data_IF_587061678313
#
_entry.id   IF_587061678313
#
_cell.length_a   1.000
_cell.length_b   1.000
_cell.length_c   1.000
_cell.angle_alpha   90.00
_cell.angle_beta   90.00
_cell.angle_gamma   90.00
#
_symmetry.space_group_name_H-M   'P 1'
#
loop_
_entity.id
_entity.type
_entity.pdbx_description
1 polymer ?
#
# COMPACT_ATOMS: atom_id res chain seq x y z
N UNK A 1 31.54 -11.76 3.42
CA UNK A 1 30.70 -11.23 2.67
C UNK A 1 29.26 -11.03 3.33
N UNK A 2 28.95 -10.68 4.34
CA UNK A 2 28.07 -10.87 5.42
C UNK A 2 26.74 -9.69 5.30
N UNK A 3 25.39 -10.20 4.95
CA UNK A 3 24.52 -10.02 4.81
C UNK A 3 24.22 -7.77 5.83
N UNK A 4 23.91 -6.70 5.50
CA UNK A 4 23.89 -5.30 5.84
C UNK A 4 22.90 -6.39 7.55
N UNK A 5 22.79 -5.02 7.81
CA UNK A 5 22.52 -4.84 9.17
C UNK A 5 20.95 -4.70 8.89
N UNK A 6 20.27 -4.04 7.94
CA UNK A 6 19.03 -4.05 7.21
C UNK A 6 18.50 -4.64 6.69
N UNK A 7 18.98 -5.61 6.01
CA UNK A 7 18.82 -7.30 5.33
C UNK A 7 18.38 -7.91 6.57
N UNK A 8 19.45 -8.52 7.38
CA UNK A 8 19.71 -9.20 8.25
C UNK A 8 18.24 -8.82 9.45
N UNK A 9 17.84 -7.40 9.50
CA UNK A 9 16.52 -7.43 10.09
C UNK A 9 15.34 -7.43 9.33
N UNK A 10 15.96 -7.24 7.83
CA UNK A 10 14.21 -7.65 7.03
C UNK A 10 13.95 -8.91 6.89
N UNK A 11 14.91 -9.86 7.31
CA UNK A 11 14.51 -11.58 7.43
C UNK A 11 14.00 -12.05 8.48
N UNK A 12 14.50 -11.45 9.77
CA UNK A 12 14.28 -11.40 10.75
C UNK A 12 12.75 -11.24 11.01
N UNK A 13 12.31 -9.95 10.52
CA UNK A 13 11.41 -9.26 10.91
C UNK A 13 9.60 -10.41 9.71
N UNK A 14 10.39 -10.48 8.75
CA UNK A 14 9.39 -11.43 7.76
C UNK A 14 9.33 -12.87 8.39
N UNK A 15 9.97 -13.37 9.09
CA UNK A 15 10.02 -14.71 9.91
C UNK A 15 9.23 -14.16 11.15
N UNK A 16 9.20 -13.38 11.96
CA UNK A 16 8.59 -13.39 13.23
C UNK A 16 7.30 -12.10 12.85
N UNK A 17 7.32 -11.29 11.73
CA UNK A 17 5.99 -10.69 11.70
C UNK A 17 4.93 -12.00 11.83
N UNK A 18 4.64 -12.97 11.48
CA UNK A 18 3.44 -14.09 10.52
C UNK A 18 3.19 -14.50 12.36
N UNK A 19 3.68 -14.61 13.48
CA UNK A 19 4.23 -15.05 14.58
C UNK A 19 3.25 -13.85 15.38
N UNK A 20 3.00 -12.69 15.04
CA UNK A 20 2.37 -11.85 16.32
C UNK A 20 1.26 -12.07 15.89
N UNK A 21 0.30 -12.01 17.34
CA UNK A 21 -0.67 -11.95 16.73
C UNK A 21 -1.61 -10.36 17.51
N UNK A 22 -0.82 -9.47 17.51
CA UNK A 22 -1.19 -8.14 17.74
C UNK A 22 -1.55 -7.11 16.56
N UNK A 23 -2.92 -7.05 15.98
CA UNK A 23 -2.45 -6.43 14.92
C UNK A 23 -1.85 -5.27 14.57
N UNK A 24 -1.98 -3.96 15.89
CA UNK A 24 -1.17 -2.98 15.24
C UNK A 24 0.25 -2.95 15.27
N UNK A 25 0.74 -4.03 16.15
CA UNK A 25 2.07 -4.21 15.55
C UNK A 25 2.40 -5.58 14.35
N UNK A 26 2.09 -6.10 13.74
CA UNK A 26 1.71 -6.18 12.72
C UNK A 26 1.72 -5.27 11.83
N UNK A 27 0.91 -4.23 11.57
CA UNK A 27 0.68 -3.01 10.84
C UNK A 27 1.92 -2.05 11.27
N UNK A 28 2.17 -1.58 12.01
CA UNK A 28 4.03 -0.90 12.66
C UNK A 28 5.04 -2.27 11.60
N UNK A 29 5.07 -3.69 11.74
CA UNK A 29 5.87 -4.60 10.71
C UNK A 29 6.04 -3.78 9.65
N UNK A 30 4.79 -4.23 9.02
CA UNK A 30 4.50 -4.08 7.47
C UNK A 30 5.16 -2.87 7.33
N UNK A 31 4.68 -1.42 8.16
CA UNK A 31 5.27 -0.15 7.77
C UNK A 31 7.11 -0.34 7.65
N UNK A 32 7.82 -0.66 8.70
CA UNK A 32 8.84 -0.91 9.05
C UNK A 32 9.98 -2.19 8.12
N UNK A 33 9.29 -3.07 7.51
CA UNK A 33 9.69 -3.38 6.59
C UNK A 33 9.80 -3.05 5.61
N UNK A 34 8.57 -2.11 4.75
CA UNK A 34 8.85 -1.23 3.68
C UNK A 34 10.07 0.05 3.66
N UNK A 35 10.30 0.02 5.27
CA UNK A 35 11.26 1.36 5.15
C UNK A 35 12.20 0.52 5.24
N UNK A 36 12.61 -0.49 5.66
CA UNK A 36 13.76 -1.30 5.55
C UNK A 36 13.86 -1.75 4.02
N UNK A 37 13.11 -2.08 3.29
CA UNK A 37 13.28 -2.45 1.93
C UNK A 37 13.26 -1.20 1.12
N UNK A 38 13.43 0.01 0.97
CA UNK A 38 13.61 1.21 0.62
C UNK A 38 15.21 1.64 0.95
N UNK A 39 15.64 1.66 2.26
CA UNK A 39 17.47 2.02 2.70
C UNK A 39 17.98 0.99 2.15
N UNK A 40 17.73 -0.58 1.70
CA UNK A 40 18.18 -1.80 1.10
C UNK A 40 18.65 -1.31 -0.33
N UNK A 41 17.67 -0.82 -0.93
CA UNK A 41 17.35 -0.77 -2.30
C UNK A 41 18.35 1.15 -2.39
N UNK A 42 18.37 2.03 -1.55
CA UNK A 42 18.77 3.28 -1.56
C UNK A 42 21.07 3.22 -1.13
N UNK A 43 20.93 1.77 -0.62
CA UNK A 43 21.94 1.92 0.00
C UNK A 43 22.78 1.08 -1.25
N UNK A 44 23.53 1.68 -1.72
CA UNK A 44 24.76 1.84 -2.79
C UNK A 44 26.30 1.48 -2.05
N UNK A 45 26.77 0.68 -2.76
CA UNK A 45 28.33 0.55 -2.26
C UNK A 45 29.18 1.89 -2.19
N UNK A 46 30.09 1.80 -2.13
CA UNK A 46 30.90 3.59 -2.31
C UNK A 46 31.49 3.25 -4.19
N UNK A 47 31.05 2.12 -4.92
CA UNK A 47 31.42 2.37 -5.93
C UNK A 47 29.89 2.38 -6.68
N UNK A 48 28.84 2.88 -6.31
CA UNK A 48 27.47 3.37 -6.76
C UNK A 48 26.87 1.97 -7.21
N UNK A 49 27.23 0.93 -6.62
CA UNK A 49 26.38 -0.30 -7.39
C UNK A 49 25.20 -0.67 -6.15
N UNK A 50 24.20 -1.06 -6.51
CA UNK A 50 23.02 -1.42 -5.90
C UNK A 50 23.47 -2.61 -4.87
N UNK A 51 23.46 -2.67 -3.60
CA UNK A 51 23.97 -3.34 -1.92
C UNK A 51 23.05 -5.22 -2.64
N UNK A 52 22.17 -4.87 -3.34
CA UNK A 52 21.53 -6.09 -3.21
C UNK A 52 21.00 -6.19 -4.74
N UNK A 53 20.81 -7.30 -5.19
CA UNK A 53 20.24 -7.08 -6.57
C UNK A 53 18.82 -6.98 -6.88
N UNK A 54 18.04 -6.24 -8.04
CA UNK A 54 16.74 -5.63 -8.24
C UNK A 54 15.75 -7.13 -7.99
N UNK A 55 16.25 -8.35 -8.17
CA UNK A 55 15.56 -9.55 -8.12
C UNK A 55 15.30 -9.86 -6.95
N UNK A 56 16.32 -9.67 -5.64
CA UNK A 56 15.98 -9.86 -4.05
C UNK A 56 15.30 -8.77 -3.46
N UNK A 57 14.99 -7.44 -3.98
CA UNK A 57 14.09 -6.19 -3.87
C UNK A 57 12.73 -7.21 -4.26
N UNK A 58 13.02 -7.34 -5.00
CA UNK A 58 11.01 -7.75 -6.11
C UNK A 58 10.90 -9.23 -4.87
N UNK A 59 11.73 -10.17 -5.11
CA UNK A 59 11.18 -11.08 -3.83
C UNK A 59 10.85 -10.57 -2.22
N UNK A 60 11.78 -9.74 -1.63
CA UNK A 60 11.29 -8.90 -0.52
C UNK A 60 9.73 -8.46 -0.16
N UNK A 61 9.46 -7.47 -1.65
CA UNK A 61 8.80 -6.75 -1.99
C UNK A 61 7.28 -7.91 -1.81
N UNK A 62 7.59 -9.21 -2.35
CA UNK A 62 6.14 -9.89 -2.52
C UNK A 62 6.35 -10.39 -1.24
N UNK A 63 7.00 -10.62 -0.60
CA UNK A 63 6.99 -11.41 1.11
C UNK A 63 6.21 -10.24 1.85
N UNK A 64 6.80 -8.74 1.44
CA UNK A 64 5.69 -8.09 2.41
C UNK A 64 4.24 -8.31 2.00
N UNK A 65 3.98 -7.78 0.76
CA UNK A 65 2.80 -8.30 0.55
C UNK A 65 1.83 -9.25 0.79
N UNK A 66 2.77 -10.33 1.27
CA UNK A 66 2.15 -12.00 1.65
C UNK A 66 1.76 -11.46 2.75
N UNK A 67 2.21 -11.01 3.82
CA UNK A 67 2.27 -10.18 4.81
C UNK A 67 1.35 -9.07 5.46
N UNK A 68 1.39 -7.92 4.36
CA UNK A 68 0.33 -7.12 4.54
C UNK A 68 -1.38 -7.66 4.08
N UNK A 69 -1.08 -8.63 2.99
CA UNK A 69 -2.62 -8.87 2.72
C UNK A 69 -3.20 -10.18 3.58
N UNK A 70 -2.22 -10.74 5.00
CA UNK A 70 -2.47 -11.07 6.26
C UNK A 70 -3.66 -10.25 7.18
N UNK A 71 -2.87 -8.84 7.13
CA UNK A 71 -3.32 -7.57 8.29
C UNK A 71 -4.62 -7.16 7.53
N UNK A 72 -4.43 -7.06 5.78
CA UNK A 72 -5.54 -6.28 5.26
C UNK A 72 -6.54 -7.68 5.24
N UNK A 73 -6.95 -8.67 5.36
CA UNK A 73 -7.58 -9.63 5.68
C UNK A 73 -8.40 -9.37 7.09
N UNK A 74 -9.44 -8.98 7.75
CA UNK A 74 -9.84 -8.68 8.97
C UNK A 74 -9.95 -10.35 9.64
N UNK A 75 -9.38 -10.43 10.57
CA UNK A 75 -9.87 -11.60 11.38
C UNK A 75 -10.93 -11.71 11.60
N UNK A 76 -11.92 -12.28 10.53
CA UNK A 76 -13.13 -12.48 10.52
C UNK A 76 -13.03 -14.01 10.80
N UNK A 77 -12.85 -14.42 12.10
CA UNK A 77 -13.82 -15.47 12.22
C UNK A 77 -15.12 -14.50 12.06
N UNK A 78 -16.16 -14.93 11.31
CA UNK A 78 -17.42 -14.07 10.94
C UNK A 78 -17.37 -12.88 9.26
N UNK A 79 -17.75 -13.42 8.30
CA UNK A 79 -18.49 -12.92 6.77
C UNK A 79 -17.90 -11.58 6.50
N UNK A 80 -17.50 -12.14 5.15
CA UNK A 80 -17.70 -11.30 4.18
C UNK A 80 -18.44 -9.64 4.19
N UNK A 81 -16.63 -8.94 3.59
CA UNK A 81 -17.15 -8.23 2.26
C UNK A 81 -15.48 -7.53 1.75
N UNK A 82 -15.59 -7.94 0.23
CA UNK A 82 -14.76 -7.46 -0.52
C UNK A 82 -14.98 -6.12 -0.76
N UNK A 83 -13.59 -5.39 -0.49
CA UNK A 83 -13.91 -4.20 -1.55
C UNK A 83 -12.34 -3.92 -1.54
N UNK A 84 -11.82 -3.86 -3.10
CA UNK A 84 -10.80 -3.61 -3.75
C UNK A 84 -11.76 -2.07 -4.31
N UNK A 85 -10.78 -0.96 -4.31
CA UNK A 85 -10.53 0.21 -4.47
C UNK A 85 -9.60 0.65 -5.35
N UNK A 86 -10.35 0.38 -6.73
CA UNK A 86 -9.28 0.35 -7.73
C UNK A 86 -9.13 2.32 -8.01
N UNK A 87 -8.07 2.85 -8.59
CA UNK A 87 -7.61 4.01 -8.96
C UNK A 87 -8.70 5.02 -9.62
N UNK A 88 -8.52 5.77 -9.54
CA UNK A 88 -9.46 7.11 -10.23
C UNK A 88 -8.37 7.22 -11.56
N UNK A 89 -8.77 7.37 -13.09
CA UNK A 89 -8.07 8.56 -13.64
C UNK A 89 -9.19 9.34 -14.45
N UNK A 90 -9.26 10.61 -14.07
CA UNK A 90 -9.55 12.33 -14.72
C UNK A 90 -10.58 12.17 -16.33
N UNK A 91 -11.29 12.97 -15.81
CA UNK A 91 -11.91 14.06 -16.79
C UNK A 91 -12.19 14.05 -18.07
N UNK A 92 -13.07 13.40 -19.10
CA UNK A 92 -13.23 14.12 -20.01
C UNK A 92 -14.81 14.24 -20.25
N UNK A 93 -15.76 15.01 -20.47
CA UNK A 93 -16.56 15.65 -21.09
C UNK A 93 -17.34 16.95 -20.31
N UNK A 94 -16.55 18.15 -21.19
CA UNK A 94 -17.22 18.47 -22.63
C UNK A 94 -18.28 19.06 -22.46
N UNK A 95 -18.35 20.37 -22.26
CA UNK A 95 -19.33 21.72 -22.67
C UNK A 95 -20.72 21.07 -22.81
N UNK A 96 -21.71 21.78 -22.10
CA UNK A 96 -22.98 22.31 -22.36
C UNK A 96 -23.04 23.80 -21.98
N UNK A 97 -22.33 24.40 -23.36
CA UNK A 97 -22.76 25.99 -23.32
C UNK A 97 -24.24 26.09 -23.75
N UNK A 98 -24.78 27.03 -23.39
CA UNK A 98 -26.20 28.06 -23.36
C UNK A 98 -27.29 27.44 -23.93
N UNK A 99 -28.25 27.06 -23.25
CA UNK A 99 -29.73 28.07 -24.12
C UNK A 99 -30.56 28.08 -23.22
N UNK A 100 -31.13 29.46 -22.78
CA UNK A 100 -31.57 30.16 -21.77
C UNK A 100 -33.76 29.56 -21.85
N UNK A 101 -33.66 30.37 -20.36
CA UNK A 101 -35.11 30.42 -20.53
C UNK A 101 -35.56 29.61 -18.90
N UNK A 102 -35.84 30.58 -18.65
CA UNK A 102 -37.09 30.23 -17.74
C UNK A 102 -37.30 29.38 -16.92
N UNK A 103 -36.70 29.76 -15.01
CA UNK A 103 -36.81 28.59 -14.07
C UNK A 103 -38.73 28.99 -13.99
N UNK A 104 -39.30 27.73 -13.50
CA UNK A 104 -40.74 28.23 -12.65
C UNK A 104 -40.83 28.91 -11.70
N UNK A 105 -41.73 30.03 -11.98
CA UNK A 105 -42.38 30.71 -11.01
C UNK A 105 -43.37 29.65 -10.23
N UNK A 106 -43.31 29.62 -8.54
CA UNK A 106 -44.74 28.54 -8.28
C UNK A 106 -45.49 29.50 -7.58
N UNK A 107 -46.75 29.47 -8.70
CA UNK A 107 -47.82 30.42 -7.86
C UNK A 107 -47.86 30.11 -6.37
N UNK A 108 -48.61 30.61 -5.14
CA UNK A 108 -48.80 30.46 -4.39
C UNK A 108 -49.82 29.47 -3.71
N UNK A 109 -50.11 29.61 -2.57
CA UNK A 109 -51.56 29.08 -1.43
C UNK A 109 -51.13 29.87 0.10
N UNK A 110 -52.25 30.68 0.00
CA UNK A 110 -53.51 31.20 0.79
C UNK A 110 -53.13 31.61 2.17
#
# INVERSE_FOLDING_TARGET
MGFCKAEVNLRRLLETAPQQKNQAKLIHYVATLRELLEQLAEERTPEGLPRISKAKVTEYAEKIEAVAAKVAVPVEESQEHVVDKSEAPIEYYGNISRRGGCGPIYPGQT
#
